data_IF_444231066179
#
_entry.id   IF_444231066179
#
_cell.length_a   1.000
_cell.length_b   1.000
_cell.length_c   1.000
_cell.angle_alpha   90.00
_cell.angle_beta   90.00
_cell.angle_gamma   90.00
#
_symmetry.space_group_name_H-M   'P 1'
#
loop_
_entity.id
_entity.type
_entity.pdbx_description
1 polymer ?
#
# COMPACT_ATOMS: atom_id res chain seq x y z
N UNK A 1 34.51 55.73 -24.68
CA UNK A 1 35.75 54.68 -24.57
C UNK A 1 34.87 53.52 -24.36
N UNK A 2 35.01 52.15 -25.03
CA UNK A 2 33.59 51.48 -24.70
C UNK A 2 34.13 50.37 -23.55
N UNK A 3 33.20 49.99 -22.69
CA UNK A 3 33.10 49.55 -21.37
C UNK A 3 33.59 48.09 -22.19
N UNK A 4 34.25 47.17 -22.05
CA UNK A 4 35.07 45.86 -22.71
C UNK A 4 34.70 45.04 -22.10
N UNK A 5 33.44 44.64 -22.77
CA UNK A 5 32.82 43.33 -22.71
C UNK A 5 33.83 42.29 -23.25
N UNK A 6 34.85 41.74 -22.84
CA UNK A 6 35.78 41.03 -23.04
C UNK A 6 35.81 40.13 -21.43
N UNK A 7 35.02 39.84 -20.66
CA UNK A 7 34.90 38.87 -19.73
C UNK A 7 33.58 38.34 -19.50
N UNK A 8 32.98 38.44 -20.20
CA UNK A 8 31.40 37.95 -20.16
C UNK A 8 31.76 36.53 -21.22
N UNK A 9 32.48 36.21 -21.94
CA UNK A 9 32.58 34.35 -22.50
C UNK A 9 33.38 33.62 -21.04
N UNK A 10 34.33 34.22 -20.46
CA UNK A 10 35.24 33.68 -19.57
C UNK A 10 34.32 33.26 -18.44
N UNK A 11 33.25 34.36 -18.01
CA UNK A 11 32.25 33.84 -17.07
C UNK A 11 31.84 33.08 -17.36
N UNK A 12 30.91 33.29 -18.62
CA UNK A 12 29.94 32.27 -19.24
C UNK A 12 30.63 30.44 -19.29
N UNK A 13 31.92 30.58 -19.19
CA UNK A 13 32.27 29.38 -19.58
C UNK A 13 32.74 28.49 -18.00
N UNK A 14 32.90 29.26 -17.21
CA UNK A 14 33.44 28.99 -15.96
C UNK A 14 32.02 29.02 -15.26
N UNK A 15 30.69 29.51 -15.44
CA UNK A 15 29.27 29.04 -14.79
C UNK A 15 29.01 28.09 -15.46
N UNK A 16 29.39 27.44 -17.00
CA UNK A 16 28.56 26.66 -17.72
C UNK A 16 29.62 25.19 -17.08
N UNK A 17 30.85 25.43 -16.74
CA UNK A 17 31.93 24.50 -16.20
C UNK A 17 31.45 24.04 -14.86
N UNK A 18 30.77 24.97 -13.95
CA UNK A 18 30.19 24.79 -12.59
C UNK A 18 29.01 24.13 -12.44
N UNK A 19 28.53 24.52 -13.30
CA UNK A 19 26.80 23.66 -13.78
C UNK A 19 27.04 22.33 -14.20
N UNK A 20 27.29 22.52 -15.42
CA UNK A 20 28.30 20.89 -15.68
C UNK A 20 29.02 19.80 -14.64
N UNK A 21 29.39 20.21 -14.15
CA UNK A 21 30.48 19.39 -13.18
C UNK A 21 29.52 18.38 -12.37
N UNK A 22 27.98 18.78 -12.25
CA UNK A 22 27.64 18.15 -10.90
C UNK A 22 26.21 17.51 -11.55
N UNK A 23 25.43 16.01 -11.42
CA UNK A 23 24.62 15.57 -11.97
C UNK A 23 24.12 16.21 -10.26
N UNK A 24 22.31 16.13 -10.47
CA UNK A 24 21.87 16.00 -9.09
C UNK A 24 20.32 15.14 -10.12
N UNK A 25 20.02 13.71 -9.50
CA UNK A 25 18.87 13.49 -9.69
C UNK A 25 17.38 13.78 -8.96
N UNK A 26 16.23 14.55 -9.47
CA UNK A 26 14.91 14.54 -9.21
C UNK A 26 13.80 13.83 -9.95
N UNK A 27 13.16 13.76 -9.28
CA UNK A 27 11.54 12.79 -9.26
C UNK A 27 10.46 13.98 -9.08
N UNK A 28 9.51 13.50 -10.15
CA UNK A 28 7.90 13.65 -9.78
C UNK A 28 7.00 13.24 -8.93
N UNK A 29 7.61 11.91 -8.12
CA UNK A 29 6.96 11.01 -7.44
C UNK A 29 5.16 11.30 -6.71
N UNK A 30 4.43 10.47 -5.95
CA UNK A 30 3.46 11.11 -5.34
C UNK A 30 4.14 10.57 -3.71
N UNK A 31 3.11 11.00 -3.07
CA UNK A 31 3.30 10.29 -1.81
C UNK A 31 2.87 9.26 -1.38
N UNK A 32 2.78 8.23 -2.40
CA UNK A 32 2.16 7.19 -2.19
C UNK A 32 3.22 6.76 -2.11
N UNK A 33 4.67 6.89 -3.03
CA UNK A 33 5.80 6.27 -3.39
C UNK A 33 6.90 7.10 -2.51
N UNK A 34 7.97 6.04 -2.10
CA UNK A 34 9.12 5.70 -1.31
C UNK A 34 10.45 6.25 -2.61
N UNK A 35 11.35 6.76 -2.54
CA UNK A 35 12.31 6.81 -3.52
C UNK A 35 13.55 7.06 -3.20
N UNK A 36 14.00 6.05 -2.75
CA UNK A 36 15.89 6.51 -2.27
C UNK A 36 16.64 6.36 -3.52
N UNK A 37 17.84 7.41 -3.38
CA UNK A 37 18.59 7.33 -4.36
C UNK A 37 19.77 7.08 -3.71
N UNK A 38 21.05 6.24 -4.46
CA UNK A 38 22.09 5.85 -3.92
C UNK A 38 22.71 6.44 -5.41
N UNK A 39 24.06 6.62 -5.36
CA UNK A 39 25.47 7.10 -6.13
C UNK A 39 26.27 6.19 -6.45
N UNK A 40 26.98 6.11 -7.26
CA UNK A 40 28.69 5.27 -7.53
C UNK A 40 28.81 6.39 -7.99
N UNK A 41 30.04 7.70 -8.02
CA UNK A 41 30.16 8.47 -8.51
C UNK A 41 31.83 7.88 -8.43
N UNK A 42 32.54 8.83 -9.54
CA UNK A 42 34.25 8.62 -9.85
C UNK A 42 35.09 8.35 -8.73
N UNK A 43 34.64 8.93 -7.81
CA UNK A 43 35.49 9.38 -6.36
C UNK A 43 35.43 8.33 -5.44
N UNK A 44 34.39 7.65 -5.70
CA UNK A 44 33.79 6.54 -4.60
C UNK A 44 34.67 5.46 -4.91
N UNK A 45 35.40 4.81 -3.73
CA UNK A 45 35.83 3.61 -3.84
C UNK A 45 34.77 2.26 -3.97
N UNK A 46 34.35 2.40 -5.13
CA UNK A 46 33.63 1.76 -5.95
C UNK A 46 32.13 1.23 -4.96
N UNK A 47 32.08 2.14 -3.48
CA UNK A 47 31.01 1.80 -2.78
C UNK A 47 29.62 2.80 -3.42
N UNK A 48 28.36 2.67 -3.64
CA UNK A 48 27.16 3.07 -3.50
C UNK A 48 26.91 3.80 -2.07
N UNK A 49 27.08 4.99 -1.95
CA UNK A 49 26.75 6.04 -1.10
C UNK A 49 25.27 6.94 -1.56
N UNK A 50 24.31 6.70 -0.15
CA UNK A 50 23.15 6.98 -0.36
C UNK A 50 23.22 8.60 -0.11
N UNK A 51 22.75 9.20 -1.51
CA UNK A 51 23.03 10.44 -2.03
C UNK A 51 22.22 10.73 -3.45
N UNK A 52 21.72 11.72 -4.00
CA UNK A 52 21.22 11.35 -5.74
C UNK A 52 21.96 12.81 -6.08
N UNK A 53 23.27 12.97 -5.52
CA UNK A 53 24.30 13.96 -6.01
C UNK A 53 25.72 12.96 -6.25
N UNK A 54 26.09 13.48 -7.64
CA UNK A 54 27.51 13.33 -7.71
C UNK A 54 27.88 15.10 -8.11
N UNK A 55 29.23 14.87 -7.56
CA UNK A 55 30.08 16.38 -7.92
C UNK A 55 31.23 16.09 -8.38
N UNK A 56 32.03 17.32 -9.27
CA UNK A 56 33.01 17.15 -9.69
C UNK A 56 32.76 16.07 -11.28
N UNK A 57 31.95 16.34 -11.68
CA UNK A 57 31.94 15.42 -12.96
C UNK A 57 32.30 15.93 -14.26
N UNK A 58 32.97 15.94 -15.28
CA UNK A 58 33.66 16.01 -16.24
C UNK A 58 32.56 15.56 -17.50
N UNK A 59 32.53 16.12 -19.00
CA UNK A 59 32.29 15.51 -20.39
C UNK A 59 32.70 14.69 -20.12
N UNK A 60 32.22 13.24 -20.41
CA UNK A 60 32.59 12.10 -20.92
C UNK A 60 32.65 11.33 -19.33
N UNK A 61 32.30 11.47 -18.69
CA UNK A 61 32.53 10.65 -17.39
C UNK A 61 31.33 10.12 -17.26
N UNK A 62 31.07 8.87 -16.61
CA UNK A 62 29.99 7.90 -16.14
C UNK A 62 30.04 7.63 -14.97
N UNK A 63 28.45 8.38 -14.57
CA UNK A 63 28.15 7.52 -13.19
C UNK A 63 26.89 7.03 -13.02
N UNK A 64 27.03 5.69 -11.81
CA UNK A 64 25.66 5.16 -11.91
C UNK A 64 24.85 5.19 -10.61
N UNK A 65 23.65 5.63 -10.74
CA UNK A 65 22.52 5.71 -10.08
C UNK A 65 21.70 4.67 -9.39
N UNK A 66 21.68 4.47 -8.67
CA UNK A 66 20.45 2.78 -7.98
C UNK A 66 19.60 3.38 -7.46
N UNK A 67 17.80 3.85 -7.72
CA UNK A 67 16.98 3.98 -7.24
C UNK A 67 16.04 2.76 -6.91
N UNK A 68 16.17 3.02 -5.41
CA UNK A 68 15.10 2.13 -4.82
C UNK A 68 13.66 2.81 -4.67
N UNK A 69 12.65 1.88 -5.34
CA UNK A 69 11.11 2.65 -5.42
C UNK A 69 10.41 1.59 -4.77
N UNK A 70 9.48 1.98 -3.31
CA UNK A 70 8.73 1.42 -3.01
C UNK A 70 7.48 1.67 -2.71
N UNK A 71 6.44 1.20 -2.71
CA UNK A 71 5.08 1.69 -2.58
C UNK A 71 4.44 1.61 -1.23
N UNK A 72 4.26 2.68 -0.83
CA UNK A 72 4.28 2.87 0.83
C UNK A 72 2.63 2.11 0.83
N UNK A 73 1.31 2.84 -0.06
CA UNK A 73 0.31 2.57 0.16
C UNK A 73 -0.64 1.44 -1.28
N UNK A 74 -1.42 1.39 -1.04
CA UNK A 74 -2.71 1.27 -1.98
C UNK A 74 -3.57 1.86 -2.48
N UNK A 75 -3.55 3.22 -3.29
CA UNK A 75 -4.45 3.90 -3.57
C UNK A 75 -5.95 3.14 -3.16
N UNK A 76 -6.84 4.03 -3.33
CA UNK A 76 -8.49 3.71 -2.69
C UNK A 76 -8.93 3.27 -4.08
N UNK A 77 -8.80 4.78 -5.46
CA UNK A 77 -9.57 4.12 -6.65
C UNK A 77 -8.06 3.46 -7.49
N UNK A 78 -8.87 2.59 -8.46
CA UNK A 78 -8.49 2.16 -9.36
C UNK A 78 -6.98 2.98 -10.11
N UNK A 79 -8.22 4.02 -10.87
CA UNK A 79 -7.05 4.91 -12.06
C UNK A 79 -6.32 5.13 -11.05
N UNK A 80 -5.91 4.87 -9.26
CA UNK A 80 -4.37 5.86 -9.55
C UNK A 80 -3.30 4.34 -9.06
N UNK A 81 -3.63 3.64 -8.98
CA UNK A 81 -3.12 2.39 -9.56
C UNK A 81 -2.27 2.33 -10.23
N UNK A 82 -2.03 3.05 -11.27
CA UNK A 82 -1.57 3.29 -12.35
C UNK A 82 -0.48 4.58 -12.27
N UNK A 83 0.62 4.84 -12.37
CA UNK A 83 1.07 5.89 -12.32
C UNK A 83 2.60 5.86 -13.21
N UNK A 84 2.37 6.76 -13.86
CA UNK A 84 3.31 7.29 -14.68
C UNK A 84 4.61 8.67 -13.91
N UNK A 85 6.01 7.87 -13.38
CA UNK A 85 6.86 8.96 -12.93
C UNK A 85 7.87 9.10 -13.70
N UNK A 86 8.49 10.09 -13.11
CA UNK A 86 9.52 10.57 -14.26
C UNK A 86 10.62 10.97 -13.23
N UNK A 87 12.13 10.15 -13.41
CA UNK A 87 13.38 10.22 -13.17
C UNK A 87 14.51 11.16 -13.78
N UNK A 88 15.13 12.23 -13.81
CA UNK A 88 15.68 13.03 -13.94
C UNK A 88 16.63 13.82 -13.77
N UNK A 89 17.87 14.03 -14.27
CA UNK A 89 18.86 14.96 -14.28
C UNK A 89 18.47 16.57 -14.06
N UNK A 90 18.47 17.15 -12.90
CA UNK A 90 18.50 18.57 -13.34
C UNK A 90 19.44 19.48 -13.87
N UNK A 91 18.88 20.14 -14.48
CA UNK A 91 19.54 21.11 -16.17
C UNK A 91 19.01 20.28 -17.12
N UNK A 92 19.23 18.98 -17.45
CA UNK A 92 19.15 18.39 -18.67
C UNK A 92 17.50 18.40 -19.12
N UNK A 93 17.17 17.63 -20.36
CA UNK A 93 16.25 17.61 -20.90
C UNK A 93 15.57 16.24 -21.21
N UNK A 94 16.62 15.02 -21.06
CA UNK A 94 16.19 13.52 -21.07
C UNK A 94 15.56 13.46 -19.04
N UNK A 95 14.74 12.33 -19.43
CA UNK A 95 13.90 11.62 -18.12
C UNK A 95 13.77 9.87 -18.64
N UNK A 96 14.42 9.32 -17.58
CA UNK A 96 13.61 8.41 -17.42
C UNK A 96 12.47 7.90 -17.20
N UNK A 97 11.12 7.54 -17.85
CA UNK A 97 9.84 7.47 -18.05
C UNK A 97 9.55 6.08 -17.11
N UNK A 98 8.77 5.64 -16.05
CA UNK A 98 8.70 4.44 -15.46
C UNK A 98 7.04 4.36 -15.27
N UNK A 99 6.87 3.61 -15.97
CA UNK A 99 5.04 3.12 -15.91
C UNK A 99 4.85 2.07 -15.00
N UNK A 100 4.19 2.41 -13.50
CA UNK A 100 4.13 1.69 -12.36
C UNK A 100 3.19 1.27 -12.28
N UNK A 101 2.65 0.19 -12.43
CA UNK A 101 1.23 -0.54 -12.06
C UNK A 101 0.89 -1.16 -10.75
N UNK A 102 0.60 -0.75 -9.74
CA UNK A 102 0.66 -1.30 -8.67
C UNK A 102 -0.44 -2.58 -8.01
N UNK A 103 -0.04 -3.55 -7.96
CA UNK A 103 -0.74 -4.84 -7.45
C UNK A 103 -1.42 -4.60 -6.33
N UNK A 104 -2.76 -4.51 -5.83
CA UNK A 104 -3.50 -4.20 -4.92
C UNK A 104 -4.34 -4.85 -4.69
N UNK A 105 -4.89 -5.75 -5.52
CA UNK A 105 -6.26 -6.65 -5.50
C UNK A 105 -5.57 -8.14 -6.18
N UNK A 106 -6.36 -9.47 -5.11
CA UNK A 106 -5.97 -10.94 -5.65
C UNK A 106 -6.48 -10.86 -7.08
N UNK A 107 -6.29 -11.85 -8.00
CA UNK A 107 -6.56 -11.72 -9.33
C UNK A 107 -8.52 -12.81 -9.21
N UNK A 108 -8.25 -13.63 -7.80
CA UNK A 108 -9.57 -13.80 -7.25
C UNK A 108 -10.95 -13.23 -6.58
N UNK A 109 -9.94 -11.65 -6.62
CA UNK A 109 -11.37 -10.83 -6.04
C UNK A 109 -11.86 -10.11 -7.28
N UNK A 110 -11.65 -9.81 -8.73
CA UNK A 110 -11.82 -9.63 -9.71
C UNK A 110 -12.96 -10.14 -10.23
N UNK A 111 -14.07 -9.33 -10.32
CA UNK A 111 -15.43 -9.97 -11.70
C UNK A 111 -14.99 -10.82 -12.63
N UNK A 112 -15.63 -11.99 -12.65
CA UNK A 112 -15.38 -12.94 -13.66
C UNK A 112 -14.56 -13.92 -13.48
N UNK A 113 -13.45 -13.59 -12.46
CA UNK A 113 -12.99 -15.01 -12.12
C UNK A 113 -13.69 -16.24 -11.65
N UNK A 114 -13.48 -17.32 -11.56
CA UNK A 114 -14.49 -18.61 -10.70
C UNK A 114 -14.99 -18.48 -9.46
N UNK A 115 -13.84 -17.89 -8.76
CA UNK A 115 -13.77 -17.44 -7.40
C UNK A 115 -14.63 -16.10 -6.66
N UNK A 116 -15.14 -15.28 -7.71
CA UNK A 116 -15.80 -13.85 -7.95
C UNK A 116 -17.14 -14.69 -8.02
N UNK A 117 -18.17 -14.10 -7.11
CA UNK A 117 -19.83 -14.41 -7.37
C UNK A 117 -20.74 -13.49 -6.34
N UNK A 118 -20.67 -12.32 -7.21
CA UNK A 118 -22.17 -11.17 -6.73
C UNK A 118 -23.20 -12.04 -6.12
N UNK A 119 -23.66 -11.71 -4.84
CA UNK A 119 -24.95 -12.46 -4.23
C UNK A 119 -25.23 -13.74 -4.22
N UNK A 120 -23.74 -14.50 -3.70
CA UNK A 120 -23.44 -15.69 -4.23
C UNK A 120 -24.36 -16.44 -3.38
N UNK A 121 -24.84 -17.70 -3.60
CA UNK A 121 -25.91 -18.07 -2.56
C UNK A 121 -25.09 -19.08 -1.12
N UNK A 122 -23.63 -19.13 -1.38
CA UNK A 122 -22.74 -19.04 -0.80
C UNK A 122 -22.57 -18.17 0.56
N UNK A 123 -23.14 -16.96 0.22
CA UNK A 123 -22.81 -15.86 1.28
C UNK A 123 -24.65 -15.65 1.35
N UNK A 124 -25.62 -16.13 1.30
CA UNK A 124 -26.65 -16.52 1.80
C UNK A 124 -27.59 -15.46 0.78
N UNK A 125 -26.83 -15.09 -0.88
CA UNK A 125 -27.01 -14.56 -1.24
C UNK A 125 -27.19 -12.62 -0.89
N UNK A 126 -27.04 -12.40 0.35
CA UNK A 126 -26.28 -10.95 0.99
C UNK A 126 -25.10 -10.29 0.87
N UNK A 127 -23.99 -10.92 -0.17
CA UNK A 127 -22.95 -10.78 -0.11
C UNK A 127 -21.96 -11.31 -1.49
N UNK A 128 -20.83 -10.72 -1.79
CA UNK A 128 -20.40 -11.34 -2.76
C UNK A 128 -19.37 -12.40 -2.63
N UNK A 129 -19.05 -13.48 -2.76
CA UNK A 129 -18.03 -14.27 -2.56
C UNK A 129 -16.81 -14.30 -3.50
N UNK A 130 -15.99 -13.32 -3.09
CA UNK A 130 -14.44 -13.67 -3.62
C UNK A 130 -13.31 -14.13 -2.58
N UNK A 131 -12.89 -14.95 -3.06
CA UNK A 131 -11.42 -15.92 -2.88
C UNK A 131 -11.48 -16.55 -1.55
N UNK A 132 -13.04 -17.53 -1.69
CA UNK A 132 -12.76 -18.36 -0.79
C UNK A 132 -14.10 -17.79 0.44
N UNK A 133 -14.33 -16.72 0.56
CA UNK A 133 -14.99 -15.94 1.90
C UNK A 133 -16.13 -14.72 1.06
N UNK A 134 -16.88 -14.79 2.17
CA UNK A 134 -17.98 -13.26 1.99
C UNK A 134 -17.67 -12.33 2.30
N UNK A 135 -18.03 -11.39 1.01
CA UNK A 135 -17.79 -9.58 1.74
C UNK A 135 -19.54 -9.50 1.71
N UNK A 136 -19.83 -9.05 2.71
CA UNK A 136 -21.66 -8.82 2.98
C UNK A 136 -21.98 -7.85 2.69
N UNK A 137 -23.03 -7.80 1.99
CA UNK A 137 -23.40 -6.42 2.07
C UNK A 137 -23.89 -5.35 3.49
N UNK A 138 -23.97 -4.61 2.83
CA UNK A 138 -24.44 -3.61 4.37
C UNK A 138 -25.51 -4.23 5.02
N UNK A 139 -25.42 -4.43 6.66
CA UNK A 139 -26.26 -4.65 7.20
C UNK A 139 -26.48 -6.36 7.25
N UNK A 140 -25.43 -7.05 6.58
CA UNK A 140 -25.45 -8.35 6.44
C UNK A 140 -23.98 -8.65 7.06
N UNK A 141 -23.97 -10.06 8.06
CA UNK A 141 -22.93 -10.53 8.15
C UNK A 141 -22.69 -11.34 9.26
N UNK A 142 -21.90 -12.24 9.39
CA UNK A 142 -21.28 -13.44 9.26
C UNK A 142 -20.36 -13.97 8.42
N UNK A 143 -20.13 -15.87 8.63
CA UNK A 143 -19.18 -16.32 8.06
C UNK A 143 -19.93 -16.32 5.83
N UNK A 144 -21.07 -16.40 6.05
CA UNK A 144 -22.15 -16.59 5.09
C UNK A 144 -23.07 -15.52 4.74
N UNK A 145 -22.61 -14.29 5.21
CA UNK A 145 -23.76 -13.15 5.23
C UNK A 145 -25.17 -13.94 6.05
N UNK A 146 -25.35 -14.71 6.59
CA UNK A 146 -26.54 -15.64 7.58
C UNK A 146 -27.31 -14.53 8.25
N UNK A 147 -26.59 -13.68 8.93
CA UNK A 147 -26.68 -12.99 9.95
C UNK A 147 -27.45 -10.83 9.46
N UNK A 148 -28.46 -10.87 10.15
CA UNK A 148 -28.73 -9.10 9.88
C UNK A 148 -28.71 -8.24 10.79
N UNK A 149 -28.13 -6.87 10.62
CA UNK A 149 -27.89 -6.42 12.01
C UNK A 149 -28.88 -5.50 12.20
N UNK A 150 -30.27 -5.18 11.97
CA UNK A 150 -31.64 -4.64 11.97
C UNK A 150 -32.74 -5.93 12.41
N UNK A 151 -32.76 -7.17 12.42
CA UNK A 151 -33.74 -7.89 12.83
C UNK A 151 -32.99 -8.22 14.29
N UNK A 152 -33.86 -7.38 15.33
CA UNK A 152 -34.00 -7.78 16.66
C UNK A 152 -34.43 -9.13 17.38
N UNK A 153 -33.22 -9.86 16.93
CA UNK A 153 -32.35 -11.04 17.81
C UNK A 153 -33.39 -12.63 17.24
N UNK A 154 -34.49 -12.44 16.21
CA UNK A 154 -35.06 -13.50 15.78
C UNK A 154 -34.74 -14.83 14.80
N UNK A 155 -33.56 -14.54 14.54
CA UNK A 155 -33.37 -15.43 13.72
C UNK A 155 -31.50 -16.05 13.85
N UNK A 156 -31.16 -15.40 14.91
CA UNK A 156 -30.44 -16.26 15.80
C UNK A 156 -31.22 -17.54 16.47
N UNK A 157 -30.98 -18.63 15.49
CA UNK A 157 -30.98 -20.15 16.49
C UNK A 157 -30.43 -20.36 17.60
N UNK A 158 -31.03 -19.82 18.54
CA UNK A 158 -30.40 -19.45 20.17
C UNK A 158 -30.18 -20.81 20.33
N UNK A 159 -30.15 -21.74 19.79
CA UNK A 159 -29.49 -23.28 19.81
C UNK A 159 -28.08 -23.60 19.27
N UNK A 160 -27.52 -22.69 18.70
CA UNK A 160 -26.03 -22.71 18.29
C UNK A 160 -25.04 -21.92 19.21
N UNK A 161 -25.44 -20.91 20.17
CA UNK A 161 -24.97 -20.79 21.34
C UNK A 161 -24.69 -21.38 22.34
N UNK A 162 -26.02 -22.36 22.44
CA UNK A 162 -26.21 -23.33 23.87
C UNK A 162 -25.54 -24.93 23.56
N UNK A 163 -24.47 -25.39 24.56
CA UNK A 163 -24.06 -26.54 24.50
C UNK A 163 -25.56 -27.79 23.90
N UNK A 164 -25.18 -28.99 23.03
CA UNK A 164 -26.30 -29.24 22.42
C UNK A 164 -26.80 -30.46 23.26
N UNK A 165 -25.86 -31.16 24.25
CA UNK A 165 -25.49 -32.04 24.88
C UNK A 165 -26.23 -31.39 26.90
N UNK A 166 -26.38 -30.15 26.64
CA UNK A 166 -27.04 -29.81 28.08
C UNK A 166 -28.43 -29.12 28.21
N UNK A 167 -29.60 -29.56 28.33
CA UNK A 167 -30.76 -29.19 28.24
C UNK A 167 -30.93 -28.02 29.37
N UNK A 168 -31.66 -27.11 28.61
CA UNK A 168 -31.73 -25.55 29.64
C UNK A 168 -30.22 -24.89 30.06
N UNK A 169 -29.70 -25.19 28.99
CA UNK A 169 -28.30 -24.40 29.44
C UNK A 169 -28.05 -22.68 29.40
N UNK A 170 -27.71 -22.00 29.82
CA UNK A 170 -27.59 -20.40 29.68
C UNK A 170 -26.77 -20.07 28.33
N UNK A 171 -27.20 -19.41 27.24
CA UNK A 171 -27.05 -18.94 26.00
C UNK A 171 -25.35 -18.32 26.48
N UNK A 172 -24.34 -18.85 25.81
CA UNK A 172 -22.87 -18.57 26.21
C UNK A 172 -22.18 -18.20 27.60
N UNK A 173 -23.26 -19.92 28.33
CA UNK A 173 -22.99 -19.75 29.98
C UNK A 173 -23.35 -18.77 30.40
N UNK A 174 -23.90 -17.68 30.20
CA UNK A 174 -23.91 -16.23 30.78
C UNK A 174 -22.77 -15.80 30.71
N UNK A 175 -21.67 -15.85 30.06
CA UNK A 175 -20.67 -14.95 30.36
C UNK A 175 -20.55 -14.08 29.09
N UNK A 176 -21.57 -14.07 28.41
CA UNK A 176 -21.12 -13.08 27.05
C UNK A 176 -22.74 -12.91 26.25
N UNK A 177 -22.84 -12.34 24.98
CA UNK A 177 -23.63 -12.38 24.26
C UNK A 177 -23.80 -13.51 22.72
N UNK A 178 -24.59 -13.77 22.71
CA UNK A 178 -24.79 -14.71 21.17
C UNK A 178 -24.80 -13.61 20.33
N UNK A 179 -24.00 -13.46 19.65
CA UNK A 179 -23.87 -12.48 18.03
C UNK A 179 -23.53 -13.59 16.79
N UNK A 180 -24.60 -13.89 15.87
CA UNK A 180 -24.47 -14.83 14.79
C UNK A 180 -24.31 -16.00 15.21
N UNK A 181 -24.55 -16.88 15.78
CA UNK A 181 -24.43 -18.04 16.14
C UNK A 181 -22.29 -18.33 16.85
N UNK A 182 -22.34 -17.31 17.27
CA UNK A 182 -20.47 -17.09 18.28
C UNK A 182 -21.06 -16.35 19.57
N UNK A 183 -20.35 -17.33 20.46
CA UNK A 183 -20.41 -16.48 21.82
C UNK A 183 -19.51 -15.03 22.06
N UNK A 184 -19.67 -13.86 22.29
CA UNK A 184 -18.60 -12.81 22.26
C UNK A 184 -18.88 -12.36 24.13
N UNK A 185 -17.67 -13.34 24.09
CA UNK A 185 -18.08 -13.60 25.65
C UNK A 185 -17.34 -11.94 26.27
N UNK A 186 -17.79 -11.54 27.13
CA UNK A 186 -17.14 -10.21 28.34
C UNK A 186 -15.76 -10.39 27.93
N UNK A 187 -15.67 -9.00 27.90
CA UNK A 187 -14.15 -8.69 28.54
C UNK A 187 -13.79 -8.73 30.32
N UNK A 188 -12.64 -9.81 30.34
CA UNK A 188 -12.60 -9.86 31.66
C UNK A 188 -12.21 -8.59 32.39
N UNK A 189 -12.18 -7.51 33.87
CA UNK A 189 -11.98 -6.68 34.17
C UNK A 189 -10.13 -6.69 34.72
N UNK A 190 -9.69 -7.91 34.63
CA UNK A 190 -8.68 -8.12 35.33
C UNK A 190 -7.75 -9.02 34.61
N UNK A 191 -6.83 -8.58 33.72
CA UNK A 191 -5.89 -9.01 32.40
C UNK A 191 -4.68 -10.40 32.68
N UNK A 192 -4.72 -10.37 34.60
CA UNK A 192 -3.79 -10.95 35.34
C UNK A 192 -4.27 -12.85 35.79
N UNK A 193 -5.48 -12.80 35.31
CA UNK A 193 -6.63 -14.12 36.05
C UNK A 193 -6.36 -15.21 34.97
N UNK A 194 -5.26 -16.42 35.44
CA UNK A 194 -4.86 -17.62 35.17
C UNK A 194 -6.15 -18.36 35.00
N UNK A 195 -6.43 -18.74 33.96
CA UNK A 195 -7.98 -19.92 34.11
C UNK A 195 -7.23 -21.20 34.61
N UNK A 196 -7.48 -21.81 35.78
CA UNK A 196 -7.03 -23.44 35.85
C UNK A 196 -8.29 -23.59 35.76
N UNK A 197 -7.50 -24.71 34.88
CA UNK A 197 -8.27 -26.13 34.01
C UNK A 197 -8.47 -27.12 35.15
#
# INVERSE_FOLDING_TARGET
MDVDNSNIISLIEEQYGRISSSVQMKDNSSNVLNIKYFSKCLNSAGALVHTNKCDNIKVGDVVTFKIDIEVLKCPKNRADHFQTIQIYPVGMRESLKIDLEMICECDCEKPGNRYYKENAPACSSMGTYKCGICECSPGAFGKHCECISDSSSTNITVNDCTPPDVPNALLCSGRGQCVCNKCMCESRQNENEVSIM
#
